data_IF_440357535970
#
_entry.id   IF_440357535970
#
_cell.length_a   1.000
_cell.length_b   1.000
_cell.length_c   1.000
_cell.angle_alpha   90.00
_cell.angle_beta   90.00
_cell.angle_gamma   90.00
#
_symmetry.space_group_name_H-M   'P 1'
#
loop_
_entity.id
_entity.type
_entity.pdbx_description
1 polymer ?
#
# COMPACT_ATOMS: atom_id res chain seq x y z
N UNK A 1 -12.68 -2.26 3.13
CA UNK A 1 -14.03 -2.13 3.09
C UNK A 1 -14.29 -0.18 3.00
N UNK A 2 -15.17 -0.66 1.76
CA UNK A 2 -15.86 0.72 1.70
C UNK A 2 -16.89 1.68 2.29
N UNK A 3 -17.54 2.13 3.18
CA UNK A 3 -18.88 2.38 3.52
C UNK A 3 -19.19 3.67 2.95
N UNK A 4 -20.11 3.72 2.42
CA UNK A 4 -20.83 4.89 1.96
C UNK A 4 -22.14 5.29 2.73
N UNK A 5 -22.48 6.84 2.47
CA UNK A 5 -22.88 7.34 3.63
C UNK A 5 -24.29 6.69 3.69
N UNK A 6 -24.91 5.98 3.16
CA UNK A 6 -26.42 4.80 4.01
C UNK A 6 -25.51 3.92 4.43
N UNK A 7 -24.20 3.87 4.69
CA UNK A 7 -24.30 2.69 5.78
C UNK A 7 -23.92 1.45 5.38
N UNK A 8 -24.12 1.47 3.75
CA UNK A 8 -23.74 -0.16 2.96
C UNK A 8 -22.42 0.04 2.88
N UNK A 9 -21.60 -0.72 3.40
CA UNK A 9 -20.51 -1.69 3.06
C UNK A 9 -20.34 -2.54 1.89
N UNK A 10 -19.12 -2.78 1.45
CA UNK A 10 -18.66 -3.26 0.30
C UNK A 10 -17.14 -3.52 0.52
N UNK A 11 -16.69 -4.94 0.35
CA UNK A 11 -14.97 -4.87 0.10
C UNK A 11 -14.87 -5.64 -1.26
N UNK A 12 -13.64 -4.84 -1.28
CA UNK A 12 -13.16 -4.50 -2.72
C UNK A 12 -11.70 -5.09 -2.84
N UNK A 13 -11.23 -5.92 -3.64
CA UNK A 13 -10.36 -6.95 -3.66
C UNK A 13 -9.39 -5.97 -4.54
N UNK A 14 -8.20 -5.72 -4.25
CA UNK A 14 -7.23 -4.93 -5.60
C UNK A 14 -6.23 -5.77 -5.99
N UNK A 15 -6.09 -6.05 -7.03
CA UNK A 15 -4.71 -7.43 -8.33
C UNK A 15 -4.13 -6.20 -8.93
N UNK A 16 -2.89 -5.52 -8.08
CA UNK A 16 -2.00 -4.85 -8.96
C UNK A 16 -0.72 -5.10 -8.57
N UNK A 17 0.00 -4.85 -9.96
CA UNK A 17 1.66 -5.33 -9.56
C UNK A 17 2.86 -4.75 -8.51
N UNK A 18 3.52 -4.78 -7.81
CA UNK A 18 4.40 -3.97 -7.33
C UNK A 18 4.71 -2.74 -7.74
N UNK A 19 4.65 -2.00 -6.73
CA UNK A 19 4.83 -0.61 -6.29
C UNK A 19 4.11 0.27 -7.48
N UNK A 20 2.93 -0.21 -7.05
CA UNK A 20 1.52 0.23 -8.15
C UNK A 20 0.19 0.56 -6.81
N UNK A 21 1.31 0.60 -5.61
CA UNK A 21 0.04 1.15 -4.82
C UNK A 21 -1.02 0.45 -3.76
N UNK A 22 -0.76 -0.49 -4.02
CA UNK A 22 -1.46 -0.99 -3.43
C UNK A 22 -1.96 -0.76 -1.87
N UNK A 23 -0.46 -0.51 -1.19
CA UNK A 23 -0.89 -0.03 0.03
C UNK A 23 -1.58 0.97 0.19
N UNK A 24 -1.26 2.25 -0.65
CA UNK A 24 -2.05 3.39 -0.47
C UNK A 24 -3.30 3.26 -1.01
N UNK A 25 -4.18 2.66 -1.63
CA UNK A 25 -5.54 1.54 -2.07
C UNK A 25 -5.98 1.58 -0.57
N UNK A 26 -5.17 0.47 -0.12
CA UNK A 26 -5.75 -0.41 0.72
C UNK A 26 -6.39 0.63 2.39
N UNK A 27 -5.11 1.81 2.25
CA UNK A 27 -5.12 2.36 3.52
C UNK A 27 -5.92 4.28 3.12
N UNK A 28 -6.54 4.04 2.01
CA UNK A 28 -6.96 5.72 1.57
C UNK A 28 -7.47 6.17 2.63
N UNK A 29 -7.28 7.45 3.07
CA UNK A 29 -8.43 8.58 3.42
C UNK A 29 -9.59 8.87 2.35
N UNK A 30 -10.57 8.72 2.00
CA UNK A 30 -11.75 9.16 1.28
C UNK A 30 -11.95 10.75 1.68
N UNK A 31 -11.98 11.36 0.31
CA UNK A 31 -12.36 12.48 0.04
C UNK A 31 -13.73 13.00 0.05
N UNK A 32 -14.72 11.96 -0.16
CA UNK A 32 -15.94 11.85 -0.52
C UNK A 32 -16.73 12.00 0.71
N UNK A 33 -17.63 13.01 0.88
CA UNK A 33 -18.07 13.29 2.48
C UNK A 33 -18.77 12.00 2.40
N UNK A 34 -19.09 11.29 4.00
CA UNK A 34 -19.78 10.76 4.44
C UNK A 34 -19.24 8.90 4.26
N UNK A 35 -17.84 8.87 3.41
CA UNK A 35 -17.65 7.99 3.02
C UNK A 35 -16.62 7.39 3.77
N UNK A 36 -16.55 6.03 4.09
CA UNK A 36 -15.75 5.25 5.26
C UNK A 36 -14.74 4.20 4.71
N UNK A 37 -13.40 4.40 4.90
CA UNK A 37 -12.41 3.17 4.62
C UNK A 37 -12.15 2.62 5.57
N UNK A 38 -12.01 1.33 5.10
CA UNK A 38 -11.65 0.27 6.91
C UNK A 38 -10.22 -0.80 6.07
N UNK A 39 -9.42 -1.13 6.44
CA UNK A 39 -8.11 -1.70 6.25
C UNK A 39 -8.24 -3.60 6.35
N UNK A 40 -8.32 -4.52 5.67
CA UNK A 40 -8.20 -6.17 5.43
C UNK A 40 -6.51 -6.53 5.65
N UNK A 41 -6.35 -5.47 4.34
CA UNK A 41 -4.77 -6.14 4.67
C UNK A 41 -4.48 -5.60 3.32
N UNK A 42 -2.83 -4.89 3.00
CA UNK A 42 -2.79 -4.11 2.06
C UNK A 42 -1.94 -5.10 0.83
N UNK A 43 -1.87 -6.88 1.04
CA UNK A 43 -0.91 -7.15 -0.27
C UNK A 43 -1.23 -8.35 -0.81
N UNK A 44 -2.03 -9.34 0.36
CA UNK A 44 -2.00 -10.79 0.07
C UNK A 44 -3.61 -11.24 0.33
N UNK A 45 -4.27 -11.64 -0.45
CA UNK A 45 -5.88 -11.85 -0.85
C UNK A 45 -6.04 -13.34 -0.78
N UNK A 46 -6.06 -14.51 0.14
CA UNK A 46 -6.68 -15.41 -0.10
C UNK A 46 -8.21 -15.86 0.04
N UNK A 47 -8.34 -16.10 -1.59
CA UNK A 47 -9.63 -16.26 -1.56
C UNK A 47 -10.24 -17.89 -2.13
N UNK A 48 -11.62 -18.25 -1.62
CA UNK A 48 -12.41 -19.32 -2.02
C UNK A 48 -13.84 -18.76 -1.90
N UNK A 49 -14.63 -19.55 -2.44
CA UNK A 49 -16.27 -19.61 -2.69
C UNK A 49 -16.73 -20.36 -1.40
N UNK A 50 -17.80 -19.62 -0.53
CA UNK A 50 -18.30 -20.41 0.88
C UNK A 50 -19.66 -21.78 0.13
N UNK A 51 -20.02 -21.79 1.08
CA UNK A 51 -21.24 -23.14 0.74
C UNK A 51 -22.10 -22.13 0.02
N UNK A 52 -22.46 -20.98 0.10
CA UNK A 52 -23.39 -20.55 -0.52
C UNK A 52 -23.19 -20.05 -2.00
N UNK A 53 -21.51 -19.79 -2.12
CA UNK A 53 -21.16 -19.82 -3.62
C UNK A 53 -20.81 -18.15 -3.11
N UNK A 54 -20.36 -17.58 -2.59
CA UNK A 54 -20.11 -16.03 -1.86
C UNK A 54 -18.75 -16.01 -1.96
N UNK A 55 -17.92 -15.46 -2.88
CA UNK A 55 -16.62 -15.29 -2.66
C UNK A 55 -16.17 -14.56 -1.54
N UNK A 56 -15.02 -15.00 -0.53
CA UNK A 56 -14.60 -14.66 0.74
C UNK A 56 -13.24 -14.64 0.11
N UNK A 57 -12.68 -13.49 1.17
CA UNK A 57 -10.98 -13.25 0.98
C UNK A 57 -10.97 -13.03 2.35
N UNK A 58 -9.40 -13.68 2.83
CA UNK A 58 -8.67 -13.29 4.45
C UNK A 58 -7.06 -12.78 3.76
N UNK A 59 -6.64 -12.11 4.88
CA UNK A 59 -5.68 -11.55 4.89
C UNK A 59 -4.52 -12.62 5.78
N UNK A 60 -3.56 -13.48 5.27
CA UNK A 60 -2.78 -14.61 5.50
C UNK A 60 -1.81 -13.73 6.41
N UNK A 61 -1.45 -12.23 6.41
CA UNK A 61 -0.35 -11.43 7.10
C UNK A 61 -1.04 -10.88 8.18
N UNK A 62 -0.21 -11.33 9.06
CA UNK A 62 -0.51 -10.34 10.50
C UNK A 62 0.17 -9.07 10.52
N UNK A 63 0.54 -8.18 9.50
CA UNK A 63 1.34 -6.88 9.74
C UNK A 63 1.48 -6.61 7.91
N UNK A 64 2.01 -5.43 7.95
CA UNK A 64 1.97 -4.80 6.56
C UNK A 64 4.08 -4.39 6.27
N UNK A 65 4.39 -5.10 5.46
CA UNK A 65 5.45 -4.91 4.74
C UNK A 65 5.34 -3.82 3.41
N UNK A 66 5.51 -2.63 3.88
CA UNK A 66 5.10 -1.59 2.48
C UNK A 66 6.77 -1.10 2.68
N UNK A 67 6.75 -0.54 0.95
CA UNK A 67 8.33 0.00 0.75
C UNK A 67 7.77 1.54 1.48
N UNK A 68 8.99 1.85 1.88
CA UNK A 68 9.24 3.34 2.45
C UNK A 68 9.45 3.99 2.19
N UNK A 69 10.19 4.65 0.82
CA UNK A 69 10.83 5.43 -0.01
C UNK A 69 8.92 6.50 -0.32
N UNK A 70 8.27 7.46 -0.20
CA UNK A 70 7.14 8.37 -0.97
C UNK A 70 5.86 8.12 0.41
N UNK A 71 6.45 7.20 1.22
CA UNK A 71 5.32 7.25 2.12
C UNK A 71 5.78 8.35 3.52
N UNK A 72 4.64 9.13 3.78
CA UNK A 72 4.49 10.37 4.33
C UNK A 72 3.25 10.81 4.76
N UNK A 73 3.03 11.25 5.91
CA UNK A 73 2.04 11.70 5.89
C UNK A 73 1.27 12.49 5.21
N UNK A 74 1.31 13.28 4.02
CA UNK A 74 0.50 14.01 2.88
C UNK A 74 0.38 12.63 1.63
N UNK A 75 1.13 11.80 1.72
CA UNK A 75 0.77 10.26 0.94
C UNK A 75 0.05 9.57 1.49
N UNK A 76 0.37 8.81 2.48
CA UNK A 76 -0.40 7.80 3.18
C UNK A 76 -0.63 7.98 5.28
N UNK A 77 -1.22 9.14 5.26
CA UNK A 77 -0.66 9.29 6.81
C UNK A 77 -1.29 7.84 8.03
N UNK A 78 -2.18 7.51 7.28
CA UNK A 78 -2.70 5.83 7.95
C UNK A 78 -1.20 5.11 7.91
N UNK A 79 -0.49 4.87 7.09
CA UNK A 79 0.61 4.43 7.30
C UNK A 79 1.58 4.82 7.92
N UNK A 80 1.30 5.89 8.57
CA UNK A 80 2.39 6.82 9.39
C UNK A 80 2.11 6.57 10.39
N UNK A 81 0.75 6.88 10.93
CA UNK A 81 -0.08 6.67 12.62
C UNK A 81 0.16 5.23 12.52
N UNK A 82 0.27 4.04 11.16
CA UNK A 82 0.70 2.56 11.85
C UNK A 82 2.00 2.39 12.03
N UNK A 83 2.93 3.16 11.61
CA UNK A 83 4.55 2.55 11.81
C UNK A 83 5.15 3.71 12.67
N UNK A 84 4.29 4.52 13.46
CA UNK A 84 5.33 5.46 14.41
C UNK A 84 5.86 4.75 15.49
N UNK A 85 5.06 3.30 15.76
CA UNK A 85 6.61 2.49 17.07
C UNK A 85 5.90 0.90 16.56
N UNK A 86 6.87 0.22 16.97
CA UNK A 86 7.15 -1.45 16.95
C UNK A 86 7.32 -1.98 16.00
N UNK A 87 7.83 -1.40 15.21
CA UNK A 87 8.09 -1.60 13.55
C UNK A 87 9.67 -1.52 13.28
N UNK A 88 9.65 -3.08 12.27
CA UNK A 88 11.01 -2.94 12.05
C UNK A 88 11.36 -2.17 10.27
N UNK A 89 12.54 -1.30 10.06
CA UNK A 89 12.74 -0.95 9.02
C UNK A 89 14.36 -1.77 8.49
N UNK A 90 14.17 -1.63 7.35
CA UNK A 90 15.06 -2.24 6.02
C UNK A 90 15.63 -1.10 5.31
N UNK A 91 17.11 -1.41 5.23
CA UNK A 91 17.61 -0.66 4.08
C UNK A 91 16.88 1.32 3.99
N UNK A 92 16.44 1.51 5.10
CA UNK A 92 16.20 2.96 5.51
C UNK A 92 17.81 3.37 5.93
N UNK A 93 17.79 5.51 5.84
CA UNK A 93 18.70 6.05 6.58
C UNK A 93 18.28 5.71 7.83
N UNK A 94 19.28 6.65 8.38
CA UNK A 94 19.58 6.37 10.64
C UNK A 94 19.67 8.27 10.41
N UNK A 95 19.11 8.54 11.50
CA UNK A 95 18.93 10.13 11.81
C UNK A 95 19.86 9.79 13.17
N UNK A 96 20.52 10.70 13.74
CA UNK A 96 21.15 10.84 14.85
C UNK A 96 20.84 10.97 16.04
N UNK A 97 19.15 11.54 16.14
CA UNK A 97 18.36 11.82 16.91
C UNK A 97 18.11 10.36 16.82
N UNK A 98 18.42 8.95 16.23
CA UNK A 98 17.55 7.62 17.22
C UNK A 98 15.86 7.45 16.21
N UNK A 99 15.98 8.08 15.04
CA UNK A 99 15.03 7.83 14.05
C UNK A 99 15.84 7.70 12.63
N UNK A 100 14.52 7.58 11.65
CA UNK A 100 15.09 6.88 10.62
C UNK A 100 14.35 7.69 9.17
N UNK A 101 14.53 7.85 8.23
CA UNK A 101 14.91 8.74 7.47
C UNK A 101 14.47 7.98 5.74
N UNK A 102 13.36 8.52 4.75
CA UNK A 102 13.77 8.08 3.52
C UNK A 102 13.01 9.55 2.58
N UNK A 103 13.23 8.93 1.81
CA UNK A 103 12.66 9.92 0.77
C UNK A 103 11.03 10.02 0.68
N UNK A 104 10.67 11.31 1.07
CA UNK A 104 9.44 11.74 1.12
C UNK A 104 9.11 12.30 2.72
N UNK A 105 10.38 12.16 3.08
CA UNK A 105 9.76 12.81 4.51
C UNK A 105 11.18 14.39 4.51
N UNK A 106 11.57 14.95 3.52
CA UNK A 106 11.89 15.87 3.57
C UNK A 106 11.44 17.23 4.02
N UNK A 107 12.27 17.92 5.20
CA UNK A 107 11.26 18.75 6.03
C UNK A 107 11.29 18.25 7.07
N UNK A 108 11.02 16.87 7.37
CA UNK A 108 10.77 16.18 8.75
C UNK A 108 12.43 16.38 9.85
N UNK A 109 13.66 16.61 9.09
CA UNK A 109 14.56 16.60 10.00
C UNK A 109 14.77 17.80 11.07
N UNK A 110 14.84 17.61 12.13
CA UNK A 110 15.01 19.33 12.78
C UNK A 110 16.10 19.22 12.89
N UNK A 111 16.72 20.69 13.25
CA UNK A 111 17.77 21.35 12.80
C UNK A 111 19.01 20.61 13.72
N UNK A 112 20.43 20.56 13.11
CA UNK A 112 21.19 19.75 13.97
C UNK A 112 21.21 18.11 13.71
N UNK A 113 20.05 17.56 13.35
CA UNK A 113 19.78 16.13 12.87
C UNK A 113 20.79 15.63 11.97
N UNK A 114 22.01 15.07 11.81
CA UNK A 114 22.57 14.41 10.52
C UNK A 114 22.38 12.97 10.34
N UNK A 115 22.16 12.57 9.05
CA UNK A 115 21.77 11.23 8.33
C UNK A 115 22.83 10.77 8.20
N UNK A 116 22.40 9.45 8.00
CA UNK A 116 23.86 8.21 7.65
C UNK A 116 22.59 7.44 7.06
N UNK A 117 23.11 7.34 5.83
CA UNK A 117 22.68 6.71 4.33
C UNK A 117 22.50 4.91 4.29
N UNK A 118 21.72 3.89 3.49
CA UNK A 118 21.67 3.07 4.02
C UNK A 118 22.39 2.21 4.34
N UNK A 119 23.43 2.71 3.69
CA UNK A 119 24.86 2.46 3.26
C UNK A 119 25.98 2.38 4.11
N UNK A 120 25.69 3.54 5.20
CA UNK A 120 26.27 3.72 6.37
C UNK A 120 26.96 5.05 5.82
N UNK A 121 27.10 5.70 5.03
CA UNK A 121 27.46 6.86 4.97
C UNK A 121 26.88 8.24 5.13
N UNK A 122 27.67 9.49 5.68
CA UNK A 122 26.85 10.51 5.60
C UNK A 122 26.75 10.80 4.84
N UNK A 123 25.15 11.70 5.02
CA UNK A 123 24.21 11.41 3.45
C UNK A 123 23.81 13.34 4.06
N UNK A 124 23.46 14.03 3.21
CA UNK A 124 22.58 15.49 3.47
C UNK A 124 21.70 15.45 2.27
N UNK A 125 21.00 16.09 2.59
CA UNK A 125 19.55 16.80 1.65
C UNK A 125 20.26 17.57 0.41
N UNK A 126 19.88 17.20 -0.75
CA UNK A 126 20.44 17.46 -2.03
C UNK A 126 21.72 16.84 -2.58
N UNK A 127 21.99 15.41 -2.01
CA UNK A 127 22.98 14.63 -2.44
C UNK A 127 22.38 13.86 -3.96
N UNK A 128 23.37 13.39 -4.49
CA UNK A 128 22.86 12.84 -5.66
C UNK A 128 21.88 11.72 -5.48
N UNK A 129 22.65 10.49 -4.56
CA UNK A 129 22.56 9.44 -3.92
C UNK A 129 21.53 9.64 -3.07
N UNK A 130 20.60 8.73 -3.08
CA UNK A 130 19.09 8.51 -2.26
C UNK A 130 20.01 8.48 -0.51
N UNK A 131 19.33 8.32 -0.07
CA UNK A 131 19.42 8.28 1.97
C UNK A 131 18.54 6.56 2.04
N UNK A 132 17.75 6.00 1.46
CA UNK A 132 17.67 5.02 1.51
C UNK A 132 17.21 4.44 0.38
N UNK A 133 17.69 3.07 0.57
CA UNK A 133 17.19 2.15 -0.47
C UNK A 133 15.93 2.33 -1.59
N UNK A 134 16.06 2.36 -2.75
CA UNK A 134 14.57 2.60 -3.28
C UNK A 134 13.64 1.36 -3.05
N UNK A 135 13.88 0.34 -2.33
CA UNK A 135 13.35 -0.90 -2.25
C UNK A 135 13.13 -1.31 -0.58
N UNK A 136 13.64 -0.31 0.60
CA UNK A 136 13.79 0.18 1.20
C UNK A 136 12.37 0.08 2.03
N UNK A 137 11.80 -1.12 2.93
CA UNK A 137 10.78 -1.55 3.62
C UNK A 137 10.63 -0.88 5.18
N UNK A 138 9.34 -0.87 5.68
CA UNK A 138 8.71 -0.85 6.61
C UNK A 138 7.91 -2.29 7.00
N UNK A 139 7.81 -2.85 8.09
CA UNK A 139 7.48 -3.81 8.70
C UNK A 139 6.89 -3.53 10.47
N UNK A 140 5.35 -3.38 9.88
CA UNK A 140 4.34 -3.28 11.22
C UNK A 140 3.35 -3.96 11.13
N UNK A 141 2.99 -4.43 12.48
CA UNK A 141 1.57 -5.04 12.81
C UNK A 141 0.44 -4.59 12.21
N UNK A 142 -0.41 -5.08 11.74
CA UNK A 142 -1.68 -5.10 11.35
C UNK A 142 -2.36 -4.05 11.94
N UNK A 143 -2.51 -4.34 13.83
CA UNK A 143 -3.69 -4.08 13.98
C UNK A 143 -3.18 -2.72 14.86
N UNK A 144 -2.21 -2.11 14.42
CA UNK A 144 -1.48 -0.70 14.63
C UNK A 144 -2.33 0.30 13.94
N UNK A 145 -2.46 -0.34 12.55
CA UNK A 145 -3.14 0.45 11.69
C UNK A 145 -4.76 1.19 12.00
N UNK A 146 -4.56 2.41 12.40
CA UNK A 146 -5.89 2.57 12.45
C UNK A 146 -7.22 2.79 11.99
N UNK A 147 -7.36 2.57 10.56
CA UNK A 147 -8.53 2.03 10.05
C UNK A 147 -8.71 0.56 9.76
N UNK A 148 -7.64 0.03 10.80
CA UNK A 148 -8.05 -1.91 10.58
C UNK A 148 -9.54 -2.35 10.47
N UNK A 149 -9.86 -2.82 9.45
CA UNK A 149 -11.46 -3.44 9.72
C UNK A 149 -11.61 -4.30 11.08
N UNK A 150 -13.05 -4.16 11.27
CA UNK A 150 -12.90 -5.15 12.69
C UNK A 150 -12.84 -6.78 12.37
N UNK A 151 -13.62 -6.94 11.18
CA UNK A 151 -13.28 -8.39 10.31
C UNK A 151 -11.74 -8.58 10.06
N UNK A 152 -10.29 -8.20 10.33
CA UNK A 152 -9.38 -8.33 9.85
C UNK A 152 -8.70 -9.63 9.68
N UNK A 153 -9.12 -9.94 11.06
CA UNK A 153 -9.08 -11.61 11.62
C UNK A 153 -9.96 -12.74 11.27
N UNK A 154 -11.04 -11.83 10.72
CA UNK A 154 -12.22 -13.37 10.81
C UNK A 154 -11.82 -14.72 10.11
N UNK A 155 -11.81 -15.19 10.36
CA UNK A 155 -11.88 -16.98 10.04
C UNK A 155 -12.73 -17.41 8.71
N UNK A 156 -13.91 -16.51 8.48
CA UNK A 156 -14.62 -16.77 7.40
C UNK A 156 -14.54 -15.84 6.35
N UNK A 157 -13.25 -14.52 6.52
CA UNK A 157 -13.03 -13.89 5.80
C UNK A 157 -14.01 -12.99 5.61
N UNK A 158 -13.95 -11.94 4.56
CA UNK A 158 -14.86 -11.31 4.06
C UNK A 158 -15.86 -11.42 3.23
N UNK A 159 -16.95 -11.11 2.72
CA UNK A 159 -17.48 -11.11 1.37
C UNK A 159 -17.10 -10.05 0.17
N UNK A 160 -16.22 -10.84 -1.10
CA UNK A 160 -16.09 -9.66 -2.28
C UNK A 160 -17.04 -9.17 -2.76
N UNK A 161 -17.04 -8.15 -3.41
CA UNK A 161 -17.99 -7.38 -3.96
C UNK A 161 -17.36 -6.51 -5.10
N UNK A 162 -16.13 -6.35 -5.93
CA UNK A 162 -15.66 -6.25 -6.48
C UNK A 162 -14.26 -6.48 -6.85
N UNK A 163 -13.52 -6.51 -8.13
CA UNK A 163 -12.40 -6.60 -8.07
C UNK A 163 -11.41 -5.57 -9.25
N UNK A 164 -10.36 -4.93 -7.96
CA UNK A 164 -9.95 -3.64 -9.29
C UNK A 164 -8.64 -4.78 -9.84
N UNK A 165 -8.62 -4.37 -10.97
CA UNK A 165 -7.14 -4.78 -11.99
C UNK A 165 -6.71 -3.42 -11.99
N UNK A 166 -5.22 -3.35 -11.39
CA UNK A 166 -4.45 -1.93 -11.88
C UNK A 166 -3.46 -2.45 -12.68
N UNK A 167 -2.36 -1.17 -13.18
CA UNK A 167 -1.17 -1.72 -13.12
C UNK A 167 -0.79 -0.06 -14.01
N UNK A 168 0.78 0.08 -14.38
CA UNK A 168 1.29 1.22 -14.74
C UNK A 168 0.79 0.74 -16.32
N UNK A 169 -0.32 1.69 -16.92
CA UNK A 169 -0.46 1.54 -18.24
C UNK A 169 -0.19 2.23 -19.03
N UNK A 170 0.22 1.72 -20.48
CA UNK A 170 0.78 2.77 -21.64
C UNK A 170 0.40 3.90 -21.99
N UNK A 171 1.13 4.46 -22.72
CA UNK A 171 0.04 5.54 -23.40
C UNK A 171 -0.84 5.48 -24.12
N UNK A 172 -2.01 6.03 -24.08
CA UNK A 172 -3.43 5.86 -25.23
C UNK A 172 -4.34 5.03 -24.34
N UNK A 173 -3.83 4.16 -23.19
CA UNK A 173 -5.04 3.15 -22.66
C UNK A 173 -5.97 4.46 -21.04
N UNK A 174 -6.76 4.27 -21.52
CA UNK A 174 -7.96 5.10 -20.51
C UNK A 174 -7.67 4.64 -18.99
N UNK A 175 -7.50 6.09 -18.00
CA UNK A 175 -7.20 6.03 -16.42
C UNK A 175 -7.79 4.82 -16.14
N UNK A 176 -9.40 4.65 -16.43
CA UNK A 176 -10.62 3.92 -15.66
C UNK A 176 -11.30 3.42 -16.60
N UNK A 177 -11.03 2.58 -16.63
CA UNK A 177 -12.81 1.62 -17.22
C UNK A 177 -13.16 0.92 -17.14
N UNK A 178 -14.91 0.34 -16.65
CA UNK A 178 -15.29 -0.69 -15.98
C UNK A 178 -16.00 -1.39 -16.82
N UNK A 179 -15.81 -2.61 -16.12
CA UNK A 179 -16.34 -3.78 -17.29
C UNK A 179 -18.01 -4.23 -17.01
N UNK A 180 -18.41 -4.25 -18.28
CA UNK A 180 -20.18 -4.64 -18.10
C UNK A 180 -20.72 -5.68 -17.53
N UNK A 181 -19.77 -6.70 -17.42
CA UNK A 181 -20.26 -7.60 -16.53
C UNK A 181 -19.29 -8.68 -16.08
N UNK A 182 -19.49 -9.58 -15.20
CA UNK A 182 -18.33 -10.09 -14.16
C UNK A 182 -17.52 -10.98 -15.61
N UNK A 183 -18.14 -11.68 -16.11
CA UNK A 183 -17.34 -12.57 -17.76
C UNK A 183 -16.52 -11.50 -18.49
N UNK A 184 -16.92 -10.16 -18.48
CA UNK A 184 -15.93 -8.87 -19.15
C UNK A 184 -15.31 -8.56 -18.35
N UNK A 185 -15.36 -8.67 -17.44
CA UNK A 185 -14.08 -8.57 -16.54
C UNK A 185 -13.43 -9.27 -16.25
N UNK A 186 -13.42 -10.71 -16.51
CA UNK A 186 -12.46 -12.07 -16.14
C UNK A 186 -11.50 -11.65 -17.44
N UNK A 187 -12.19 -11.21 -18.68
CA UNK A 187 -11.79 -11.37 -20.16
C UNK A 187 -10.56 -10.09 -19.91
N UNK A 188 -11.02 -9.15 -19.42
CA UNK A 188 -9.96 -7.68 -19.24
C UNK A 188 -9.21 -8.04 -18.48
N UNK A 189 -9.19 -9.03 -17.46
CA UNK A 189 -8.38 -9.04 -16.00
C UNK A 189 -7.12 -9.67 -16.73
N UNK A 190 -7.66 -10.56 -17.46
CA UNK A 190 -6.84 -11.82 -18.13
C UNK A 190 -5.80 -11.03 -19.21
N UNK A 191 -6.64 -9.84 -20.45
CA UNK A 191 -5.46 -9.41 -21.00
C UNK A 191 -4.99 -8.50 -20.58
N UNK A 192 -5.12 -7.87 -19.68
CA UNK A 192 -4.09 -6.72 -18.95
C UNK A 192 -2.68 -7.04 -18.85
N UNK A 193 -2.16 -6.34 -19.34
CA UNK A 193 -0.46 -6.30 -18.80
C UNK A 193 -0.49 -4.61 -18.22
N UNK A 194 0.54 -4.98 -17.51
CA UNK A 194 1.48 -3.62 -16.64
C UNK A 194 2.69 -3.24 -17.66
N UNK A 195 3.04 -1.80 -17.69
CA UNK A 195 4.45 -1.66 -18.02
C UNK A 195 5.39 -1.83 -17.28
N UNK A 196 6.72 -2.58 -16.95
CA UNK A 196 7.47 -2.62 -15.97
C UNK A 196 7.49 -1.79 -14.57
N UNK A 197 7.43 -2.57 -13.34
CA UNK A 197 7.59 -1.69 -12.35
C UNK A 197 9.20 -1.00 -12.06
N UNK A 198 8.96 0.00 -11.45
CA UNK A 198 10.40 0.55 -10.80
C UNK A 198 11.10 -0.16 -10.62
N UNK A 199 10.72 -1.57 -9.50
CA UNK A 199 11.81 -2.58 -8.93
C UNK A 199 12.88 -3.22 -9.80
N UNK A 200 12.04 -3.68 -11.40
CA UNK A 200 11.99 -3.94 -12.08
C UNK A 200 13.36 -3.16 -13.37
N UNK A 201 12.81 -2.06 -13.50
CA UNK A 201 13.82 -1.21 -14.00
C UNK A 201 15.21 -0.88 -13.04
N UNK A 202 14.88 -0.87 -12.17
CA UNK A 202 16.27 -1.10 -10.98
C UNK A 202 17.31 -1.96 -11.09
N UNK A 203 16.83 -2.86 -11.44
CA UNK A 203 17.87 -3.96 -12.03
C UNK A 203 18.94 -4.12 -12.59
N UNK A 204 18.81 -2.28 -13.51
CA UNK A 204 19.73 -2.36 -14.31
C UNK A 204 19.98 -3.38 -15.53
N UNK A 205 19.22 -3.28 -16.29
CA UNK A 205 19.19 -4.44 -17.57
C UNK A 205 20.33 -3.09 -18.71
#
# INVERSE_FOLDING_TARGET
>A
GITNPAGQKRYIAAAFPSACXKTNLAMMTPTLPGYKVECVGDDIAWMKFDTTGQLRAINPENGFFGVAPGTSYETNPNAMDTIFHNTIFTNVAATSDGGVYWEGLEGTLATGVTVTDWQGRPWTPGSKTPAAHPNSRFCSPASQCPIIDPNWESPEGVPISAILFGGRRPQGVPLVYEAFSWAHGVYIGSAMRSEATAAAEFKGK
#
